data_IF_317279249059
#
_entry.id   IF_317279249059
#
_cell.length_a   1.000
_cell.length_b   1.000
_cell.length_c   1.000
_cell.angle_alpha   90.00
_cell.angle_beta   90.00
_cell.angle_gamma   90.00
#
_symmetry.space_group_name_H-M   'P 1'
#
loop_
_entity.id
_entity.type
_entity.pdbx_description
1 polymer ?
#
# COMPACT_ATOMS: atom_id res chain seq x y z
N UNK A 1 2.13 17.38 -4.01
CA UNK A 1 0.75 17.57 -3.91
C UNK A 1 -0.33 16.79 -4.65
N UNK A 2 -1.81 16.35 -3.53
CA UNK A 2 -1.77 14.79 -3.61
C UNK A 2 -3.12 14.68 -3.11
N UNK A 3 -3.90 13.19 -3.27
CA UNK A 3 -4.68 12.63 -3.05
C UNK A 3 -5.54 13.74 -1.84
N UNK A 4 -5.52 13.91 -1.30
CA UNK A 4 -5.88 15.02 0.15
C UNK A 4 -6.64 16.15 -0.49
N UNK A 5 -6.04 16.26 -1.68
CA UNK A 5 -6.79 17.84 -2.19
C UNK A 5 -7.36 17.66 -3.50
N UNK A 6 -7.18 16.97 -3.67
CA UNK A 6 -7.54 16.11 -5.21
C UNK A 6 -8.67 15.79 -5.39
N UNK A 7 -8.98 14.75 -4.03
CA UNK A 7 -10.09 14.19 -4.22
C UNK A 7 -11.00 14.68 -2.21
N UNK A 8 -10.93 15.36 -2.14
CA UNK A 8 -11.52 15.70 -0.56
C UNK A 8 -12.38 15.49 -0.36
N UNK A 9 -13.78 15.18 -1.25
CA UNK A 9 -14.94 14.29 -0.57
C UNK A 9 -14.85 12.73 -0.38
N UNK A 10 -13.47 12.08 -1.19
CA UNK A 10 -13.35 10.54 -0.76
C UNK A 10 -12.84 11.13 0.12
N UNK A 11 -11.59 11.34 1.09
CA UNK A 11 -11.52 11.86 1.97
C UNK A 11 -11.93 12.61 3.30
N UNK A 12 -12.90 13.25 3.02
CA UNK A 12 -14.40 13.74 4.16
C UNK A 12 -14.80 12.60 4.45
N UNK A 13 -15.51 11.40 3.58
CA UNK A 13 -15.80 10.47 3.89
C UNK A 13 -15.42 9.41 4.56
N UNK A 14 -14.42 9.31 4.49
CA UNK A 14 -13.35 8.69 5.04
C UNK A 14 -13.12 8.63 6.38
N UNK A 15 -12.84 10.43 6.61
CA UNK A 15 -12.77 10.83 8.37
C UNK A 15 -13.86 10.78 9.13
N UNK A 16 -15.05 11.06 8.63
CA UNK A 16 -15.90 11.16 8.90
C UNK A 16 -17.25 9.69 9.52
N UNK A 17 -16.72 8.89 9.23
CA UNK A 17 -17.06 7.49 9.51
C UNK A 17 -16.28 7.00 11.06
N UNK A 18 -16.75 7.20 12.12
CA UNK A 18 -16.15 6.28 13.30
C UNK A 18 -15.56 4.76 13.14
N UNK A 19 -16.43 4.19 12.44
CA UNK A 19 -15.68 2.21 12.21
C UNK A 19 -14.29 2.16 11.74
N UNK A 20 -14.03 3.44 10.92
CA UNK A 20 -12.61 3.47 9.65
C UNK A 20 -11.54 3.24 11.12
N UNK A 21 -10.66 2.91 10.72
CA UNK A 21 -9.48 2.37 10.95
C UNK A 21 -8.48 3.18 9.94
N UNK A 22 -7.68 4.12 10.24
CA UNK A 22 -7.44 5.36 8.83
C UNK A 22 -5.73 5.05 9.02
N UNK A 23 -5.65 4.26 8.66
CA UNK A 23 -3.53 3.80 8.75
C UNK A 23 -3.27 5.23 7.61
N UNK A 24 -2.41 6.39 8.11
CA UNK A 24 -1.67 7.28 7.06
C UNK A 24 -0.68 7.69 7.54
N UNK A 25 -0.02 8.77 6.79
CA UNK A 25 1.42 9.02 7.17
C UNK A 25 1.15 10.24 8.18
N UNK A 26 1.94 10.92 8.46
CA UNK A 26 1.78 12.21 9.79
C UNK A 26 1.50 13.66 8.60
N UNK A 27 2.12 13.13 7.79
CA UNK A 27 1.75 14.27 6.53
C UNK A 27 0.39 14.10 6.14
N UNK A 28 -0.18 12.80 5.91
CA UNK A 28 -1.69 13.16 5.48
C UNK A 28 -2.67 13.63 7.21
N UNK A 29 -2.41 12.96 8.02
CA UNK A 29 -3.10 13.77 9.38
C UNK A 29 -2.97 15.28 9.26
N UNK A 30 -1.55 15.67 9.32
CA UNK A 30 -1.66 17.34 9.06
C UNK A 30 -2.42 18.03 7.66
N UNK A 31 -1.85 16.96 6.23
CA UNK A 31 -3.51 17.47 5.33
C UNK A 31 -4.23 17.01 5.54
N UNK A 32 -4.73 16.58 5.97
CA UNK A 32 -6.42 16.40 6.93
C UNK A 32 -7.26 16.96 7.74
N UNK A 33 -6.25 17.50 8.92
CA UNK A 33 -6.41 19.02 9.77
C UNK A 33 -6.79 19.84 9.11
N UNK A 34 -5.61 20.41 8.59
CA UNK A 34 -5.30 22.01 7.65
C UNK A 34 -6.55 22.08 6.67
N UNK A 35 -7.37 21.09 6.06
CA UNK A 35 -8.37 21.32 5.10
C UNK A 35 -9.73 20.66 5.56
N UNK A 36 -9.88 20.15 6.79
CA UNK A 36 -10.87 19.63 7.46
C UNK A 36 -11.31 20.52 8.53
N UNK A 37 -10.78 20.47 9.61
CA UNK A 37 -10.25 20.58 10.86
C UNK A 37 -10.29 19.63 11.28
N UNK A 38 -9.82 19.55 13.26
CA UNK A 38 -9.71 18.26 14.16
C UNK A 38 -11.44 17.50 14.46
N UNK A 39 -12.69 18.70 14.22
CA UNK A 39 -14.05 18.67 14.65
C UNK A 39 -14.72 17.47 13.68
N UNK A 40 -14.17 17.32 12.80
CA UNK A 40 -14.86 16.52 11.63
C UNK A 40 -14.16 14.77 11.29
N UNK A 41 -12.94 15.08 11.98
CA UNK A 41 -12.31 13.52 12.43
C UNK A 41 -13.03 12.53 13.38
N UNK A 42 -14.10 11.76 12.89
CA UNK A 42 -14.61 11.11 13.70
C UNK A 42 -14.03 9.63 13.68
N UNK A 43 -12.78 9.18 12.73
CA UNK A 43 -12.07 7.38 12.72
C UNK A 43 -11.07 7.73 13.76
N UNK A 44 -10.82 6.61 13.63
CA UNK A 44 -9.36 6.67 14.37
C UNK A 44 -8.32 6.09 13.58
N UNK A 45 -7.25 7.51 13.77
CA UNK A 45 -5.92 7.88 13.16
C UNK A 45 -5.43 6.76 13.33
N UNK A 46 -4.54 6.42 12.19
CA UNK A 46 -2.85 5.24 12.87
C UNK A 46 -1.84 6.02 11.61
N UNK A 47 -1.07 6.51 12.76
CA UNK A 47 0.31 6.88 12.01
C UNK A 47 0.92 5.66 11.02
N UNK A 48 2.02 5.87 10.19
CA UNK A 48 2.80 5.07 9.82
C UNK A 48 3.41 5.70 8.76
N UNK A 49 4.76 5.27 8.59
CA UNK A 49 5.34 6.19 7.90
C UNK A 49 6.38 5.26 6.75
N UNK A 50 7.05 5.72 5.52
CA UNK A 50 8.01 4.93 4.75
C UNK A 50 8.77 4.96 5.79
N UNK A 51 9.59 3.71 6.17
CA UNK A 51 10.89 3.26 6.59
C UNK A 51 12.45 3.87 5.91
N UNK A 52 12.12 4.14 4.91
CA UNK A 52 13.30 4.85 4.27
C UNK A 52 13.51 6.85 4.46
N UNK A 53 11.33 7.00 4.82
CA UNK A 53 11.68 8.37 4.86
C UNK A 53 10.41 9.26 6.12
N UNK A 54 11.36 8.88 7.39
CA UNK A 54 10.26 9.30 8.55
C UNK A 54 10.60 11.00 8.64
N UNK A 55 9.46 11.37 9.11
CA UNK A 55 9.26 12.67 9.54
C UNK A 55 10.28 12.98 10.49
N UNK A 56 11.00 14.27 10.14
CA UNK A 56 12.30 15.29 10.71
C UNK A 56 13.56 14.00 11.07
N UNK A 57 13.30 12.78 9.90
CA UNK A 57 14.63 12.36 10.09
C UNK A 57 15.24 11.92 8.39
N UNK A 58 16.77 11.89 8.39
CA UNK A 58 17.01 11.83 6.96
C UNK A 58 16.67 10.84 6.24
N UNK A 59 16.75 11.13 5.09
CA UNK A 59 16.03 9.99 4.34
C UNK A 59 17.11 9.08 4.10
N UNK A 60 16.69 7.49 4.41
CA UNK A 60 18.23 6.61 4.43
C UNK A 60 17.60 5.37 3.25
N UNK A 61 18.14 5.20 2.23
CA UNK A 61 18.09 3.90 1.06
C UNK A 61 17.36 3.03 1.93
N UNK A 62 16.60 1.85 1.54
CA UNK A 62 16.26 0.64 1.64
C UNK A 62 17.44 -0.39 2.07
N UNK A 63 18.01 -0.53 1.14
CA UNK A 63 19.43 -1.21 0.95
C UNK A 63 20.72 -0.82 1.93
N UNK A 64 20.51 0.25 2.70
CA UNK A 64 21.48 1.24 3.87
C UNK A 64 20.91 0.44 5.09
N UNK A 65 19.56 0.82 5.21
CA UNK A 65 19.25 0.54 6.38
C UNK A 65 19.34 -0.67 7.41
N UNK A 66 19.48 -1.71 6.90
CA UNK A 66 20.21 -3.20 7.09
C UNK A 66 21.76 -2.54 7.85
N UNK A 67 22.37 -1.61 7.24
CA UNK A 67 23.65 -1.14 7.65
C UNK A 67 23.72 -0.22 8.37
N UNK A 68 22.53 0.45 9.21
CA UNK A 68 22.40 1.19 10.22
C UNK A 68 22.94 0.34 11.63
N UNK A 69 23.44 1.05 12.63
CA UNK A 69 23.85 0.98 14.22
C UNK A 69 22.44 0.09 14.97
N UNK A 70 22.15 0.13 14.31
CA UNK A 70 19.81 -0.16 15.02
C UNK A 70 19.33 -0.68 13.56
N UNK A 71 19.34 -1.66 12.91
CA UNK A 71 18.47 -1.79 12.02
C UNK A 71 17.08 -2.25 12.77
N UNK A 72 16.26 -1.34 12.37
CA UNK A 72 14.50 -1.93 12.94
C UNK A 72 14.60 -3.32 12.38
N UNK A 73 13.80 -4.11 13.39
CA UNK A 73 13.29 -5.66 13.38
C UNK A 73 12.42 -5.79 12.54
N UNK A 74 12.20 -6.64 11.61
CA UNK A 74 10.85 -6.88 10.56
C UNK A 74 11.15 -6.61 9.27
N UNK A 75 12.14 -6.18 8.86
CA UNK A 75 12.89 -6.46 7.61
C UNK A 75 13.53 -7.47 7.01
N UNK A 76 12.69 -7.88 5.90
CA UNK A 76 13.25 -9.08 5.26
C UNK A 76 13.40 -8.47 3.76
N UNK A 77 14.50 -8.82 3.23
CA UNK A 77 14.92 -8.64 1.90
C UNK A 77 14.56 -9.42 1.14
N UNK A 78 14.71 -8.73 -0.16
CA UNK A 78 15.00 -9.92 -1.27
C UNK A 78 16.34 -10.42 -1.68
N UNK A 79 16.46 -11.74 -1.73
CA UNK A 79 17.85 -12.46 -2.60
C UNK A 79 17.84 -11.75 -3.34
N UNK A 80 17.45 -11.40 -4.35
CA UNK A 80 18.12 -10.80 -5.62
C UNK A 80 18.29 -9.64 -5.38
N UNK A 81 17.45 -8.97 -4.73
CA UNK A 81 17.79 -7.27 -4.90
C UNK A 81 17.73 -6.44 -3.65
N UNK A 82 18.51 -5.87 -3.39
CA UNK A 82 18.98 -5.21 -1.95
C UNK A 82 17.99 -4.21 -1.75
N UNK A 83 17.54 -3.48 -3.09
CA UNK A 83 16.81 -2.30 -2.92
C UNK A 83 15.37 -2.90 -2.82
N UNK A 84 14.73 -4.04 -2.27
CA UNK A 84 13.15 -4.72 -2.20
C UNK A 84 13.29 -4.92 -0.85
N UNK A 85 12.03 -4.89 -0.44
CA UNK A 85 12.21 -5.18 1.32
C UNK A 85 10.88 -5.63 1.37
N UNK A 86 10.40 -6.10 2.53
CA UNK A 86 9.22 -6.17 3.37
C UNK A 86 9.21 -5.66 4.81
N UNK A 87 8.99 -5.25 5.46
CA UNK A 87 8.82 -5.16 6.66
C UNK A 87 7.22 -5.84 7.09
N UNK A 88 7.72 -6.76 8.12
CA UNK A 88 6.91 -7.53 9.12
C UNK A 88 6.16 -7.02 10.29
N UNK A 89 6.68 -5.95 10.59
CA UNK A 89 6.37 -4.27 12.14
C UNK A 89 6.63 -3.53 11.27
N UNK A 90 5.46 -3.02 10.87
CA UNK A 90 4.92 -1.64 10.59
C UNK A 90 5.43 -0.66 12.03
N UNK A 91 5.42 -0.74 13.18
CA UNK A 91 5.58 0.12 13.85
C UNK A 91 7.26 0.47 13.64
N UNK A 92 7.70 0.26 12.37
CA UNK A 92 9.31 0.89 12.72
C UNK A 92 9.63 1.43 11.03
N UNK A 93 8.03 1.44 10.51
CA UNK A 93 8.01 1.86 9.51
C UNK A 93 7.54 0.93 8.62
N UNK A 94 7.29 1.41 6.91
CA UNK A 94 6.95 0.65 5.80
C UNK A 94 7.67 0.46 4.85
N UNK A 95 8.11 -0.73 4.36
CA UNK A 95 8.85 -0.57 2.95
C UNK A 95 8.19 -0.16 2.15
N UNK A 96 8.42 0.57 1.03
CA UNK A 96 7.63 1.42 0.22
C UNK A 96 7.91 0.48 -1.35
N UNK A 97 7.44 1.12 -2.03
CA UNK A 97 7.24 -0.17 -3.86
C UNK A 97 6.67 0.60 -4.44
N UNK A 98 6.40 2.00 -4.13
CA UNK A 98 5.58 2.78 -5.55
C UNK A 98 3.80 2.34 -5.37
N UNK A 99 3.87 1.91 -4.62
CA UNK A 99 2.16 1.65 -4.89
C UNK A 99 1.78 1.64 -3.49
N UNK A 100 0.78 2.06 -3.04
CA UNK A 100 -0.27 1.55 -1.77
C UNK A 100 -0.92 0.48 -1.06
N UNK A 101 -0.57 -0.43 -2.51
CA UNK A 101 -1.16 -1.67 -2.32
C UNK A 101 0.12 -2.70 -1.33
N UNK A 102 1.33 -2.47 -1.48
CA UNK A 102 2.30 -2.92 -0.91
C UNK A 102 2.45 -2.58 0.78
N UNK A 103 1.87 -1.34 0.71
CA UNK A 103 2.16 -0.72 2.21
C UNK A 103 1.28 -1.66 2.49
N UNK A 104 -1.06 -1.65 1.93
CA UNK A 104 -1.34 -2.39 2.45
C UNK A 104 -1.31 -3.92 3.18
N UNK A 105 -0.23 -4.50 2.15
CA UNK A 105 0.18 -5.85 2.62
C UNK A 105 0.96 -6.20 3.71
N UNK A 106 1.70 -5.51 4.10
CA UNK A 106 2.40 -5.35 5.12
C UNK A 106 1.53 -4.61 6.27
N UNK A 107 0.79 -4.00 6.56
CA UNK A 107 0.14 -3.62 7.25
C UNK A 107 -1.42 -5.11 7.81
N UNK A 108 -1.56 -5.27 6.78
CA UNK A 108 -2.62 -6.46 6.81
C UNK A 108 -1.82 -7.88 7.34
N UNK A 109 -0.31 -7.85 7.10
CA UNK A 109 0.50 -9.18 7.68
C UNK A 109 0.82 -8.89 8.98
N UNK A 110 1.17 -7.30 9.41
CA UNK A 110 1.05 -6.91 10.80
C UNK A 110 -0.47 -7.38 11.56
N UNK A 111 -0.90 -6.91 10.94
CA UNK A 111 -2.31 -7.34 12.02
C UNK A 111 -2.89 -8.46 12.07
N UNK A 112 -1.92 -9.81 11.31
CA UNK A 112 -2.22 -11.36 11.65
C UNK A 112 -3.28 -11.67 10.69
N UNK A 113 -3.75 -10.82 9.28
CA UNK A 113 -4.57 -11.36 8.64
C UNK A 113 -4.54 -12.66 8.06
N UNK A 114 -5.15 -13.81 7.88
CA UNK A 114 -4.90 -15.15 7.29
C UNK A 114 -5.19 -15.52 5.63
N UNK A 115 -6.12 -14.37 5.27
CA UNK A 115 -6.74 -14.45 4.46
C UNK A 115 -6.59 -13.15 3.58
N UNK A 116 -6.27 -12.53 2.49
CA UNK A 116 -6.32 -11.46 1.85
C UNK A 116 -6.94 -11.41 0.29
N UNK A 117 -8.10 -10.27 0.58
CA UNK A 117 -8.45 -10.61 -0.96
C UNK A 117 -8.32 -9.04 -1.49
N UNK A 118 -8.17 -8.92 -2.76
CA UNK A 118 -7.90 -7.50 -2.99
C UNK A 118 -8.50 -7.08 -4.91
N UNK A 119 -9.41 -5.98 -4.52
CA UNK A 119 -9.99 -5.98 -5.81
C UNK A 119 -9.61 -4.54 -6.29
N UNK A 120 -9.67 -4.30 -7.57
CA UNK A 120 -9.15 -3.02 -8.11
C UNK A 120 -7.34 -2.94 -8.63
N UNK A 121 -6.55 -4.33 -8.02
CA UNK A 121 -5.16 -4.45 -8.30
C UNK A 121 -5.09 -4.85 -10.35
N UNK A 122 -5.67 -3.60 -10.92
CA UNK A 122 -5.51 -3.97 -11.92
C UNK A 122 -3.69 -3.91 -12.53
N UNK A 123 -3.23 -2.39 -12.48
CA UNK A 123 -1.69 -2.69 -12.74
C UNK A 123 -1.67 -2.82 -14.40
N UNK A 124 -2.69 -1.78 -14.72
CA UNK A 124 -2.47 -1.73 -16.41
C UNK A 124 -3.30 -0.40 -16.57
N UNK A 125 -3.30 0.24 -18.12
CA UNK A 125 -4.52 1.00 -18.51
C UNK A 125 -3.87 2.24 -17.52
N UNK A 126 -3.13 2.27 -17.51
CA UNK A 126 -2.54 3.84 -17.06
C UNK A 126 -2.72 5.06 -17.41
N UNK A 127 -2.98 4.91 -19.22
CA UNK A 127 -3.63 6.02 -19.16
C UNK A 127 -5.15 6.49 -19.36
N UNK A 128 -5.83 5.33 -19.20
CA UNK A 128 -7.02 5.69 -18.14
C UNK A 128 -7.29 6.12 -16.88
N UNK A 129 -8.52 6.76 -16.55
CA UNK A 129 -9.30 6.87 -15.57
C UNK A 129 -9.02 6.04 -14.50
N UNK A 130 -9.20 6.08 -12.54
CA UNK A 130 -9.01 5.21 -12.16
C UNK A 130 -10.88 5.12 -12.21
N UNK A 131 -11.29 3.85 -11.07
CA UNK A 131 -12.62 3.60 -10.62
C UNK A 131 -13.27 4.86 -9.57
N UNK A 132 -12.56 6.17 -9.15
CA UNK A 132 -13.10 7.57 -8.72
C UNK A 132 -12.74 8.43 -10.00
N UNK A 133 -12.45 8.40 -10.88
CA UNK A 133 -12.48 9.64 -11.74
C UNK A 133 -12.94 9.28 -12.75
N UNK A 134 -12.58 10.87 -13.85
CA UNK A 134 -13.02 10.48 -14.85
C UNK A 134 -12.08 11.36 -16.10
N UNK A 135 -12.67 11.82 -16.71
CA UNK A 135 -11.47 12.25 -18.35
C UNK A 135 -11.28 13.64 -17.84
N UNK A 136 -11.76 14.10 -17.33
CA UNK A 136 -11.37 15.52 -16.72
C UNK A 136 -10.71 15.42 -15.92
N UNK A 137 -10.79 14.71 -14.90
CA UNK A 137 -9.90 14.95 -13.74
C UNK A 137 -8.78 13.95 -13.23
N UNK A 138 -8.39 13.15 -14.36
CA UNK A 138 -7.70 12.20 -13.86
C UNK A 138 -5.94 12.65 -13.54
N UNK A 139 -5.67 12.08 -12.06
CA UNK A 139 -4.54 12.38 -11.94
C UNK A 139 -2.96 11.64 -13.05
N UNK A 140 -1.81 12.12 -12.70
CA UNK A 140 -0.94 11.96 -12.88
C UNK A 140 -0.51 10.55 -12.13
N UNK A 141 0.42 9.84 -13.05
CA UNK A 141 0.68 8.08 -12.40
C UNK A 141 2.02 8.13 -12.87
N UNK A 142 2.75 7.28 -11.88
CA UNK A 142 4.26 7.15 -12.27
C UNK A 142 4.43 5.62 -12.22
N UNK A 143 3.08 4.75 -12.12
CA UNK A 143 2.65 3.22 -11.82
C UNK A 143 3.60 2.77 -13.03
N UNK A 144 3.37 3.01 -14.25
CA UNK A 144 3.90 2.15 -15.32
C UNK A 144 5.30 2.62 -15.39
N UNK A 145 5.89 3.20 -15.08
CA UNK A 145 7.85 3.45 -15.08
C UNK A 145 8.11 2.46 -13.82
N UNK A 146 7.18 2.19 -12.72
CA UNK A 146 8.04 1.48 -11.87
C UNK A 146 7.22 -0.23 -11.18
N UNK A 147 6.53 -0.04 -12.56
CA UNK A 147 5.60 -1.67 -13.04
C UNK A 147 6.95 -3.07 -12.78
N UNK A 148 7.25 -3.14 -13.58
CA UNK A 148 8.52 -4.33 -13.85
C UNK A 148 9.36 -3.47 -12.97
N UNK A 149 10.02 -2.35 -12.39
CA UNK A 149 11.29 -2.25 -11.89
C UNK A 149 11.45 -2.07 -10.35
N UNK A 150 10.14 -1.73 -9.97
CA UNK A 150 10.09 -1.84 -8.58
C UNK A 150 9.08 -2.60 -8.22
N UNK A 151 7.62 -2.95 -8.56
CA UNK A 151 5.96 -3.24 -7.98
C UNK A 151 6.03 -4.14 -8.37
N UNK A 152 6.60 -5.04 -9.30
CA UNK A 152 6.24 -6.29 -9.58
C UNK A 152 7.41 -7.25 -9.18
N UNK A 153 8.78 -6.95 -8.57
CA UNK A 153 9.75 -7.51 -7.78
C UNK A 153 9.51 -7.51 -6.33
N UNK A 154 8.87 -6.45 -5.52
CA UNK A 154 8.14 -6.21 -4.47
C UNK A 154 7.13 -7.38 -4.23
N UNK A 155 6.22 -7.34 -5.18
CA UNK A 155 4.74 -8.22 -5.05
C UNK A 155 5.67 -9.37 -5.22
N UNK A 156 6.61 -9.87 -6.22
CA UNK A 156 7.15 -11.03 -5.61
C UNK A 156 7.28 -11.79 -4.75
N UNK A 157 8.72 -10.77 -3.87
CA UNK A 157 8.94 -11.01 -2.27
C UNK A 157 7.59 -10.89 -1.34
N UNK A 158 6.67 -10.39 -1.54
CA UNK A 158 5.62 -10.39 -0.51
C UNK A 158 4.91 -11.60 -0.66
N UNK A 159 4.42 -11.96 -2.26
CA UNK A 159 4.21 -13.38 -1.96
C UNK A 159 4.54 -14.99 -1.56
N UNK A 160 6.11 -14.23 -1.21
CA UNK A 160 6.73 -16.00 -0.73
C UNK A 160 6.77 -15.88 1.03
N UNK A 161 7.20 -14.36 1.37
CA UNK A 161 6.52 -14.50 2.48
C UNK A 161 5.42 -14.50 3.06
N UNK A 162 4.91 -13.74 2.63
CA UNK A 162 2.67 -14.39 3.08
C UNK A 162 2.72 -15.89 2.95
N UNK A 163 3.10 -16.35 1.86
CA UNK A 163 3.00 -17.62 1.30
C UNK A 163 3.86 -18.69 2.53
N UNK A 164 4.92 -18.40 2.79
CA UNK A 164 5.66 -19.13 3.91
C UNK A 164 5.13 -18.57 5.43
N UNK A 165 4.47 -17.70 5.66
CA UNK A 165 3.31 -17.56 6.39
C UNK A 165 2.07 -17.85 6.48
N UNK A 166 1.45 -18.34 5.99
CA UNK A 166 0.55 -19.28 5.89
C UNK A 166 -0.78 -18.68 5.22
N UNK A 167 0.02 -17.02 4.86
CA UNK A 167 -1.46 -16.05 4.51
C UNK A 167 -1.76 -16.79 3.49
N UNK A 168 -2.68 -16.55 3.12
CA UNK A 168 -3.09 -16.54 1.18
C UNK A 168 -3.63 -15.42 0.80
N UNK A 169 -3.19 -15.16 0.22
CA UNK A 169 -3.60 -13.94 -1.22
C UNK A 169 -4.30 -14.08 -2.33
N UNK A 170 -5.50 -13.45 -2.70
CA UNK A 170 -6.23 -13.57 -3.92
C UNK A 170 -6.30 -12.07 -4.71
N UNK A 171 -6.18 -12.01 -5.93
CA UNK A 171 -6.29 -11.16 -6.96
C UNK A 171 -7.37 -11.12 -7.14
N UNK A 172 -9.00 -10.01 -7.41
CA UNK A 172 -9.81 -10.10 -7.54
C UNK A 172 -10.29 -9.59 -9.13
N UNK A 173 -9.37 -9.03 -9.20
CA UNK A 173 -8.79 -8.67 -11.02
C UNK A 173 -8.22 -9.76 -11.83
N UNK A 174 -9.21 -10.40 -12.84
CA UNK A 174 -8.76 -11.28 -13.36
C UNK A 174 -7.65 -10.86 -14.60
N UNK A 175 -8.18 -9.86 -15.36
CA UNK A 175 -6.88 -8.90 -16.01
C UNK A 175 -6.03 -8.23 -15.73
N UNK A 176 -5.81 -8.25 -13.96
CA UNK A 176 -4.49 -7.77 -13.46
C UNK A 176 -3.07 -8.03 -14.43
N UNK A 177 -2.27 -7.06 -14.86
CA UNK A 177 -0.73 -7.23 -14.81
C UNK A 177 -0.13 -7.79 -13.97
N UNK A 178 0.06 -8.31 -13.08
CA UNK A 178 0.17 -8.86 -11.68
C UNK A 178 0.36 -10.53 -12.04
N UNK A 179 1.50 -10.76 -12.32
CA UNK A 179 1.33 -12.36 -12.60
C UNK A 179 0.96 -13.25 -11.55
N UNK A 180 0.02 -14.21 -12.23
CA UNK A 180 -0.77 -15.39 -11.70
C UNK A 180 -0.13 -16.12 -10.55
N UNK A 181 0.91 -16.58 -11.34
CA UNK A 181 2.29 -16.62 -10.15
C UNK A 181 2.83 -16.06 -8.74
N UNK A 182 2.34 -15.16 -8.93
CA UNK A 182 2.60 -13.85 -7.57
C UNK A 182 1.26 -13.69 -6.52
N UNK A 183 0.41 -13.55 -6.94
CA UNK A 183 -0.99 -13.69 -6.13
C UNK A 183 -2.11 -14.23 -7.62
N UNK A 184 -2.79 -15.41 -7.29
CA UNK A 184 -3.58 -15.94 -7.76
C UNK A 184 -4.98 -15.49 -8.12
N UNK A 185 -4.92 -15.34 -9.25
CA UNK A 185 -6.72 -14.62 -9.57
C UNK A 185 -7.36 -14.93 -9.99
N UNK A 186 -8.53 -14.10 -9.48
CA UNK A 186 -10.05 -15.34 -9.61
C UNK A 186 -11.18 -13.67 -9.75
N UNK A 187 -12.34 -13.89 -10.42
CA UNK A 187 -12.70 -13.05 -10.92
C UNK A 187 -13.92 -12.62 -9.92
N UNK A 188 -13.57 -11.87 -9.26
CA UNK A 188 -14.59 -11.10 -8.65
C UNK A 188 -16.19 -11.38 -8.17
N UNK A 189 -16.80 -10.85 -9.72
CA UNK A 189 -18.11 -11.27 -9.89
C UNK A 189 -18.71 -12.63 -8.95
N UNK A 190 -17.92 -13.70 -9.40
CA UNK A 190 -18.10 -15.20 -9.26
C UNK A 190 -17.69 -15.37 -7.90
N UNK A 191 -16.89 -14.69 -7.53
CA UNK A 191 -16.21 -14.75 -6.22
C UNK A 191 -16.96 -15.30 -5.03
N UNK A 192 -17.72 -13.97 -4.74
CA UNK A 192 -18.67 -13.87 -3.60
C UNK A 192 -20.18 -14.61 -4.11
N UNK A 193 -19.98 -15.28 -5.31
CA UNK A 193 -21.51 -15.80 -5.22
C UNK A 193 -21.29 -17.57 -5.05
N UNK A 194 -19.85 -17.98 -4.88
CA UNK A 194 -19.65 -19.23 -4.71
C UNK A 194 -19.24 -19.66 -3.14
N UNK A 195 -19.74 -18.43 -2.36
CA UNK A 195 -19.14 -18.69 -0.80
C UNK A 195 -20.70 -18.77 -0.30
#
# INVERSE_FOLDING_TARGET
>A
MGFFNDRPQIVQNIIADPAIKLFTTVHGIINIVDNFGREQIKCTLIPIEDISYKIYEPFVPIKNIRHTLRPPPGILYSNEREDIAFNSDIRHGIADAATVVYWGLQILFFCGFEKIYIIGLDMNNFNRPRFYEDSQDKLPTLLDDFLESTIIPSFKLASEILRKNGVKVINLSPQSAIPDSIFRKENGNDFFLRQ
#
